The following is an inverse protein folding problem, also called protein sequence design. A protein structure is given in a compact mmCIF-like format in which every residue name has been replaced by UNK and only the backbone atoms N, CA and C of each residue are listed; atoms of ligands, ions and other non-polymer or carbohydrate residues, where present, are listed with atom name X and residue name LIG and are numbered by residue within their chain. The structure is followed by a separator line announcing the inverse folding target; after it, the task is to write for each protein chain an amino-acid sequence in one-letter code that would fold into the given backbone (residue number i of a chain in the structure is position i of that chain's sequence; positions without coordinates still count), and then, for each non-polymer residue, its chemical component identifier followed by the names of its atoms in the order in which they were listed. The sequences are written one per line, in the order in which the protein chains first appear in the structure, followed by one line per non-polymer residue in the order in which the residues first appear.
data_IF_911709005381
#
_entry.id   IF_911709005381
#
_cell.length_a   1.000
_cell.length_b   1.000
_cell.length_c   1.000
_cell.angle_alpha   90.00
_cell.angle_beta   90.00
_cell.angle_gamma   90.00
#
_symmetry.space_group_name_H-M   'P 1'
#
loop_
_entity.id
_entity.type
_entity.pdbx_description
1 polymer ?
#
# COMPACT_ATOMS: atom_id res chain seq x y z
N UNK A 1 -50.16 66.15 -56.23
CA UNK A 1 -49.14 66.59 -55.35
C UNK A 1 -48.96 65.55 -54.03
N UNK A 2 -50.28 65.58 -53.38
CA UNK A 2 -50.24 65.40 -51.99
C UNK A 2 -51.30 63.50 -51.84
N UNK A 3 -51.66 63.28 -53.15
CA UNK A 3 -51.91 61.53 -52.81
C UNK A 3 -50.90 60.74 -53.63
N UNK A 4 -49.61 61.32 -53.75
CA UNK A 4 -48.42 61.00 -54.23
C UNK A 4 -47.49 60.87 -53.13
N UNK A 5 -47.55 61.94 -52.32
CA UNK A 5 -46.78 62.26 -51.01
C UNK A 5 -47.26 61.14 -50.08
N UNK A 6 -49.05 60.91 -49.80
CA UNK A 6 -49.50 59.91 -48.42
C UNK A 6 -48.80 58.49 -49.37
N UNK A 7 -48.95 58.13 -50.64
CA UNK A 7 -48.90 57.10 -51.10
C UNK A 7 -46.94 56.30 -50.73
N UNK A 8 -46.39 57.47 -50.57
CA UNK A 8 -45.09 57.01 -50.70
C UNK A 8 -44.47 57.53 -49.34
N UNK A 9 -45.51 58.24 -48.26
CA UNK A 9 -45.35 57.82 -46.54
C UNK A 9 -45.74 56.37 -46.18
N UNK A 10 -46.99 55.91 -46.59
CA UNK A 10 -47.64 54.44 -46.27
C UNK A 10 -46.76 53.67 -47.26
N UNK A 11 -46.24 53.26 -47.88
CA UNK A 11 -44.82 52.74 -48.51
C UNK A 11 -43.87 52.82 -47.57
N UNK A 12 -43.18 53.94 -46.82
CA UNK A 12 -41.99 54.00 -45.91
C UNK A 12 -42.35 53.38 -44.64
N UNK A 13 -44.00 53.72 -44.25
CA UNK A 13 -44.02 52.98 -43.58
C UNK A 13 -43.97 51.49 -42.79
N UNK A 14 -44.66 51.42 -43.91
CA UNK A 14 -45.20 49.48 -44.67
C UNK A 14 -43.39 49.07 -44.31
N UNK A 15 -42.31 49.47 -45.18
CA UNK A 15 -41.44 48.85 -44.92
C UNK A 15 -40.59 49.19 -43.95
N UNK A 16 -41.04 50.27 -43.12
CA UNK A 16 -40.41 50.60 -41.74
C UNK A 16 -41.11 49.44 -40.59
N UNK A 17 -42.03 49.14 -41.04
CA UNK A 17 -42.89 47.87 -39.82
C UNK A 17 -42.06 46.77 -40.38
N UNK A 18 -42.09 46.45 -41.62
CA UNK A 18 -41.28 45.14 -41.96
C UNK A 18 -39.95 44.62 -41.02
N UNK A 19 -39.23 46.39 -41.23
CA UNK A 19 -38.11 46.18 -40.78
C UNK A 19 -37.81 46.66 -39.46
N UNK A 20 -38.70 46.56 -38.41
CA UNK A 20 -38.96 46.73 -37.09
C UNK A 20 -39.13 45.16 -36.80
N UNK A 21 -39.88 44.58 -37.36
CA UNK A 21 -40.39 42.68 -36.92
C UNK A 21 -39.28 41.90 -37.09
N UNK A 22 -38.42 42.26 -38.44
CA UNK A 22 -37.07 41.89 -38.58
C UNK A 22 -35.88 41.68 -37.57
N UNK A 23 -35.93 43.03 -37.17
CA UNK A 23 -35.09 43.22 -35.62
C UNK A 23 -35.31 42.90 -34.83
N UNK A 24 -36.09 42.67 -34.47
CA UNK A 24 -37.26 42.14 -32.82
C UNK A 24 -36.39 40.73 -32.95
N UNK A 25 -37.24 40.13 -34.19
CA UNK A 25 -36.68 38.70 -34.42
C UNK A 25 -34.98 38.34 -34.08
N UNK A 26 -34.31 38.86 -35.09
CA UNK A 26 -32.82 39.09 -34.59
C UNK A 26 -32.58 39.56 -33.22
N UNK A 27 -33.05 40.18 -32.63
CA UNK A 27 -32.86 40.85 -31.36
C UNK A 27 -33.05 39.64 -29.61
N UNK A 28 -34.18 38.68 -30.06
CA UNK A 28 -34.26 37.71 -29.90
C UNK A 28 -33.59 36.11 -30.07
N UNK A 29 -33.34 36.24 -31.06
CA UNK A 29 -32.74 35.21 -31.48
C UNK A 29 -30.86 35.27 -30.62
N UNK A 30 -30.34 36.91 -31.00
CA UNK A 30 -29.57 36.93 -30.29
C UNK A 30 -29.23 36.83 -29.17
N UNK A 31 -30.00 37.42 -28.26
CA UNK A 31 -30.44 37.08 -26.79
C UNK A 31 -30.46 36.05 -26.00
N UNK A 32 -31.15 34.94 -27.26
CA UNK A 32 -31.17 33.47 -26.21
C UNK A 32 -29.87 33.06 -26.57
N UNK A 33 -29.18 33.21 -27.98
CA UNK A 33 -27.91 32.58 -28.14
C UNK A 33 -26.74 33.43 -27.22
N UNK A 34 -26.89 34.21 -26.88
CA UNK A 34 -26.18 35.37 -25.54
C UNK A 34 -26.44 34.36 -24.39
N UNK A 35 -27.69 33.59 -23.80
CA UNK A 35 -27.91 33.11 -22.61
C UNK A 35 -27.32 31.68 -22.89
N UNK A 36 -27.25 31.13 -23.78
CA UNK A 36 -26.50 29.59 -24.24
C UNK A 36 -25.13 29.59 -24.04
N UNK A 37 -24.61 30.67 -24.18
CA UNK A 37 -23.28 30.67 -24.56
C UNK A 37 -22.87 31.17 -22.78
N UNK A 38 -23.43 31.82 -22.21
CA UNK A 38 -23.64 32.28 -20.61
C UNK A 38 -22.93 30.83 -19.82
N UNK A 39 -24.13 29.43 -20.29
CA UNK A 39 -24.61 29.09 -19.86
C UNK A 39 -23.17 28.12 -19.89
N UNK A 40 -22.46 28.11 -21.23
CA UNK A 40 -21.75 27.05 -21.56
C UNK A 40 -19.94 27.56 -20.91
N UNK A 41 -20.06 29.29 -20.89
CA UNK A 41 -18.77 29.41 -20.20
C UNK A 41 -19.17 28.93 -18.77
N UNK A 42 -19.98 28.97 -17.96
CA UNK A 42 -20.22 28.71 -16.49
C UNK A 42 -19.64 27.57 -16.23
N UNK A 43 -20.37 26.22 -17.32
CA UNK A 43 -19.79 25.12 -16.98
C UNK A 43 -18.29 24.49 -17.30
N UNK A 44 -17.92 25.53 -18.36
CA UNK A 44 -16.11 25.39 -19.08
C UNK A 44 -15.12 25.53 -17.51
N UNK A 45 -15.94 26.84 -16.71
CA UNK A 45 -15.06 27.61 -15.89
C UNK A 45 -15.13 26.61 -14.43
N UNK A 46 -16.56 26.14 -14.30
CA UNK A 46 -17.21 25.39 -13.12
C UNK A 46 -15.11 23.87 -13.13
N UNK A 47 -15.33 23.32 -14.40
CA UNK A 47 -14.32 22.23 -14.44
C UNK A 47 -13.32 22.80 -15.02
N UNK A 48 -12.53 23.77 -15.48
CA UNK A 48 -11.27 24.53 -15.59
C UNK A 48 -10.88 24.40 -13.92
N UNK A 49 -12.07 25.32 -12.96
CA UNK A 49 -11.13 25.35 -11.43
C UNK A 49 -11.72 24.35 -11.04
N UNK A 50 -12.17 23.72 -10.86
CA UNK A 50 -12.15 22.13 -10.72
C UNK A 50 -10.49 21.34 -11.22
N UNK A 51 -10.39 21.57 -11.83
CA UNK A 51 -8.94 21.05 -12.43
C UNK A 51 -7.57 21.61 -11.71
N UNK A 52 -7.85 22.34 -11.88
CA UNK A 52 -7.03 23.57 -11.38
C UNK A 52 -7.03 23.30 -9.69
N UNK A 53 -8.27 23.22 -9.06
CA UNK A 53 -8.12 22.56 -7.90
C UNK A 53 -7.16 21.38 -7.35
N UNK A 54 -7.82 20.76 -8.38
CA UNK A 54 -7.05 19.23 -8.17
C UNK A 54 -5.77 18.85 -8.40
N UNK A 55 -4.87 19.88 -9.52
CA UNK A 55 -3.55 20.40 -9.72
C UNK A 55 -2.63 20.69 -8.57
N UNK A 56 -3.60 21.33 -7.54
CA UNK A 56 -2.45 22.24 -6.46
C UNK A 56 -2.03 20.82 -5.08
N UNK A 57 -0.99 21.25 -4.90
CA UNK A 57 0.36 20.31 -4.36
C UNK A 57 -0.22 20.17 -2.64
N UNK A 58 -0.18 19.01 -2.60
CA UNK A 58 -0.47 18.69 -0.87
C UNK A 58 -2.10 19.16 -0.38
N UNK A 59 -2.86 19.22 -1.61
CA UNK A 59 -4.50 19.43 -1.20
C UNK A 59 -4.87 17.99 -0.89
N UNK A 60 -5.55 17.93 0.13
CA UNK A 60 -6.67 16.88 0.80
C UNK A 60 -7.55 16.51 0.15
N UNK A 61 -8.07 15.04 0.24
CA UNK A 61 -9.25 14.89 -0.84
C UNK A 61 -10.90 15.16 -0.07
N UNK A 62 -10.73 15.59 1.12
CA UNK A 62 -11.70 16.54 2.10
C UNK A 62 -11.65 18.11 1.62
N UNK A 63 -10.53 18.85 1.30
CA UNK A 63 -10.58 20.36 0.74
C UNK A 63 -10.77 19.76 -0.76
N UNK A 64 -10.69 19.27 -1.15
CA UNK A 64 -11.00 18.97 -2.80
C UNK A 64 -12.73 18.84 -3.24
N UNK A 65 -13.02 18.06 -2.08
CA UNK A 65 -14.55 17.75 -2.58
C UNK A 65 -15.29 18.96 -1.65
N UNK A 66 -15.03 19.56 -0.47
CA UNK A 66 -15.29 21.04 -0.20
C UNK A 66 -15.20 21.73 -0.55
N UNK A 67 -14.34 22.43 -1.57
CA UNK A 67 -14.34 23.45 -2.58
C UNK A 67 -15.01 23.25 -3.51
N UNK A 68 -14.90 21.90 -4.23
CA UNK A 68 -16.21 21.55 -5.32
C UNK A 68 -17.53 21.91 -5.28
N UNK A 69 -18.10 21.49 -3.90
CA UNK A 69 -19.50 22.41 -3.29
C UNK A 69 -19.56 23.36 -3.97
N UNK A 70 -18.41 24.34 -3.58
CA UNK A 70 -18.95 25.65 -3.80
C UNK A 70 -18.63 26.71 -5.45
N UNK A 71 -17.95 25.76 -6.10
CA UNK A 71 -17.48 25.43 -7.91
C UNK A 71 -18.84 25.27 -8.27
N UNK A 72 -19.85 24.05 -8.06
CA UNK A 72 -21.13 23.42 -8.20
C UNK A 72 -22.05 24.88 -7.98
N UNK A 73 -21.90 25.15 -6.59
CA UNK A 73 -23.06 26.50 -6.25
C UNK A 73 -22.89 27.96 -7.37
N UNK A 74 -21.45 28.23 -7.58
CA UNK A 74 -21.44 29.22 -8.63
C UNK A 74 -21.51 28.87 -10.32
N UNK A 75 -21.73 27.72 -10.34
CA UNK A 75 -21.47 27.49 -11.92
C UNK A 75 -23.43 26.79 -11.82
N UNK A 76 -24.34 27.02 -11.64
CA UNK A 76 -25.69 26.99 -11.53
C UNK A 76 -26.50 28.08 -12.18
N UNK A 77 -27.33 28.02 -12.77
CA UNK A 77 -28.25 29.27 -12.99
C UNK A 77 -28.60 29.98 -11.88
N UNK A 78 -29.12 29.27 -10.59
CA UNK A 78 -28.92 31.13 -9.70
C UNK A 78 -28.32 30.59 -8.58
N UNK A 79 -26.65 30.73 -8.46
CA UNK A 79 -25.74 30.42 -7.34
C UNK A 79 -26.31 30.45 -6.07
N UNK A 80 -27.01 31.79 -5.53
CA UNK A 80 -27.59 32.30 -4.53
C UNK A 80 -28.85 31.40 -3.76
N UNK A 81 -29.47 30.81 -4.49
CA UNK A 81 -30.83 30.00 -4.16
C UNK A 81 -30.36 28.21 -4.29
N UNK A 82 -28.75 28.28 -5.11
CA UNK A 82 -28.21 27.11 -5.33
C UNK A 82 -27.89 26.32 -3.78
N UNK A 83 -28.19 25.44 -3.36
CA UNK A 83 -27.20 24.61 -2.62
C UNK A 83 -26.89 23.16 -2.68
N UNK A 84 -25.71 22.60 -2.32
CA UNK A 84 -24.97 21.67 -2.39
C UNK A 84 -24.32 20.97 -1.13
N UNK A 85 -24.47 19.54 -1.51
CA UNK A 85 -23.77 18.57 -0.62
C UNK A 85 -23.39 17.43 -1.62
N UNK A 86 -21.83 17.32 -1.33
CA UNK A 86 -21.27 15.99 -1.52
C UNK A 86 -21.30 14.96 -0.58
N UNK A 87 -21.71 13.88 -0.50
CA UNK A 87 -21.33 12.71 0.78
C UNK A 87 -20.23 11.48 -0.53
N UNK A 88 -19.74 11.38 0.84
CA UNK A 88 -18.48 10.59 -0.13
C UNK A 88 -17.77 9.76 1.37
N UNK A 89 -17.45 8.57 1.19
CA UNK A 89 -17.27 7.64 2.33
C UNK A 89 -17.93 8.01 3.95
N UNK A 90 -19.36 8.09 3.64
CA UNK A 90 -20.00 8.69 4.98
C UNK A 90 -19.66 10.69 5.39
N UNK A 91 -18.78 11.17 4.49
CA UNK A 91 -18.39 12.48 4.97
C UNK A 91 -18.99 13.18 4.26
N UNK A 92 -19.62 14.33 5.02
CA UNK A 92 -20.22 14.97 4.07
C UNK A 92 -19.97 16.47 4.22
N UNK A 93 -19.81 16.70 2.77
CA UNK A 93 -19.23 18.44 2.14
C UNK A 93 -20.18 19.20 1.88
N UNK A 94 -20.51 20.21 2.46
CA UNK A 94 -21.75 20.99 2.27
C UNK A 94 -21.59 22.87 1.88
N UNK A 95 -21.93 23.40 0.90
CA UNK A 95 -22.53 24.63 1.46
C UNK A 95 -23.26 25.32 2.48
N UNK A 96 -22.80 26.42 3.02
CA UNK A 96 -23.33 27.11 3.94
C UNK A 96 -24.89 27.19 4.41
N UNK A 97 -25.56 27.62 2.77
CA UNK A 97 -26.65 27.69 2.80
C UNK A 97 -27.93 26.39 2.82
N UNK A 98 -27.00 24.85 3.02
CA UNK A 98 -27.25 23.73 2.58
C UNK A 98 -28.40 23.63 3.43
N UNK A 99 -29.79 23.05 2.44
CA UNK A 99 -31.40 22.93 2.83
C UNK A 99 -31.91 21.70 1.82
N UNK A 100 -32.33 20.96 2.44
CA UNK A 100 -32.80 19.97 1.30
C UNK A 100 -34.29 20.51 1.06
N UNK A 101 -34.97 20.58 -0.17
CA UNK A 101 -36.44 21.15 -0.77
C UNK A 101 -36.63 20.14 -1.49
N UNK A 102 -37.69 20.57 -2.39
CA UNK A 102 -38.47 19.41 -3.67
C UNK A 102 -37.98 19.58 -4.69
N UNK A 103 -37.53 20.44 -5.12
CA UNK A 103 -36.23 21.34 -6.11
C UNK A 103 -35.17 20.41 -6.38
N UNK A 104 -34.32 19.52 -6.37
CA UNK A 104 -33.59 18.61 -6.50
C UNK A 104 -32.74 17.66 -7.30
N UNK A 105 -31.72 17.47 -7.65
CA UNK A 105 -30.92 16.40 -8.36
C UNK A 105 -30.05 16.11 -8.31
N UNK A 106 -29.68 14.62 -8.74
CA UNK A 106 -28.37 14.11 -7.79
C UNK A 106 -27.89 12.75 -8.67
N UNK A 107 -26.44 12.81 -8.10
CA UNK A 107 -25.67 12.01 -8.82
C UNK A 107 -24.85 11.43 -8.29
N UNK A 108 -24.91 9.92 -8.31
CA UNK A 108 -23.94 8.83 -7.90
C UNK A 108 -22.16 9.40 -8.42
N UNK A 109 -20.97 9.45 -7.36
CA UNK A 109 -19.75 9.44 -7.81
C UNK A 109 -19.78 7.82 -7.72
N UNK A 110 -18.82 6.90 -8.42
CA UNK A 110 -18.50 5.87 -8.92
C UNK A 110 -17.14 5.52 -8.84
N UNK A 111 -16.23 4.99 -8.22
CA UNK A 111 -15.38 3.68 -8.41
C UNK A 111 -15.13 2.99 -8.91
N UNK A 112 -14.34 2.78 -9.94
CA UNK A 112 -14.08 1.01 -10.56
C UNK A 112 -15.98 0.61 -10.41
N UNK A 113 -16.87 1.05 -11.24
CA UNK A 113 -18.20 0.96 -11.06
C UNK A 113 -19.04 0.79 -9.76
N UNK A 114 -18.60 0.86 -8.76
CA UNK A 114 -18.82 0.64 -7.29
C UNK A 114 -19.45 2.20 -7.25
N UNK A 115 -20.70 2.32 -6.49
CA UNK A 115 -21.10 3.61 -5.74
C UNK A 115 -20.69 3.85 -4.55
N UNK A 116 -19.16 4.99 -4.75
CA UNK A 116 -18.88 5.60 -3.65
C UNK A 116 -18.80 6.65 -2.82
N UNK A 117 -19.34 7.77 -3.58
CA UNK A 117 -20.68 8.52 -3.29
C UNK A 117 -21.26 9.03 -3.97
N UNK A 118 -22.69 10.16 -3.35
CA UNK A 118 -23.38 10.59 -3.96
C UNK A 118 -23.02 12.48 -3.46
N UNK A 119 -23.72 13.49 -5.35
CA UNK A 119 -23.38 14.68 -5.21
C UNK A 119 -25.13 15.44 -5.13
N UNK A 120 -25.48 16.01 -4.13
CA UNK A 120 -26.99 16.33 -4.24
C UNK A 120 -26.89 18.16 -4.68
N UNK A 121 -27.58 18.20 -5.13
CA UNK A 121 -27.77 19.56 -5.42
C UNK A 121 -29.38 20.42 -5.16
N UNK A 122 -29.75 21.04 -4.65
CA UNK A 122 -31.14 21.67 -4.37
C UNK A 122 -31.02 23.24 -4.92
N UNK A 123 -32.41 23.80 -5.29
CA UNK A 123 -32.90 25.10 -5.19
C UNK A 123 -33.62 25.52 -3.75
N UNK A 124 -33.44 26.73 -3.67
CA UNK A 124 -34.16 27.11 -1.84
C UNK A 124 -34.94 27.98 -2.48
N UNK A 125 -36.44 27.95 -2.44
CA UNK A 125 -37.60 28.91 -3.17
C UNK A 125 -38.83 28.10 -3.45
N UNK A 126 -40.02 28.29 -3.67
CA UNK A 126 -41.22 28.29 -3.95
C UNK A 126 -41.22 28.48 -6.04
N UNK A 127 -41.52 27.04 -6.86
CA UNK A 127 -41.75 27.02 -7.65
C UNK A 127 -41.37 27.94 -8.87
N UNK A 128 -40.76 28.10 -9.62
CA UNK A 128 -40.27 28.12 -11.04
C UNK A 128 -41.77 28.37 -11.74
N UNK A 129 -42.65 29.80 -11.70
CA UNK A 129 -43.74 29.71 -12.42
C UNK A 129 -43.16 29.45 -14.14
N UNK A 130 -43.85 28.25 -14.83
CA UNK A 130 -44.05 28.19 -16.37
C UNK A 130 -42.95 27.02 -16.23
N UNK A 131 -43.51 25.99 -16.65
CA UNK A 131 -42.87 24.42 -17.69
C UNK A 131 -41.63 24.42 -18.05
N UNK A 132 -41.23 23.27 -17.75
CA UNK A 132 -39.93 22.53 -18.06
C UNK A 132 -39.51 21.92 -16.51
N UNK A 133 -38.32 21.04 -16.83
CA UNK A 133 -37.43 20.74 -15.74
C UNK A 133 -36.76 21.45 -14.88
N UNK A 134 -36.76 21.73 -13.46
CA UNK A 134 -35.95 22.75 -12.57
C UNK A 134 -34.68 22.71 -12.82
N UNK A 135 -34.10 22.10 -13.64
CA UNK A 135 -32.63 22.30 -13.98
C UNK A 135 -32.62 22.11 -15.48
N UNK A 136 -31.45 22.97 -15.73
CA UNK A 136 -31.11 22.39 -17.62
C UNK A 136 -30.50 21.26 -17.17
N UNK A 137 -30.38 20.75 -19.05
CA UNK A 137 -29.67 19.91 -19.67
C UNK A 137 -28.60 19.87 -19.16
N UNK A 138 -27.63 21.25 -19.13
CA UNK A 138 -26.00 21.40 -18.92
C UNK A 138 -25.69 20.96 -17.29
N UNK A 139 -26.81 21.89 -16.95
CA UNK A 139 -26.79 21.32 -15.44
C UNK A 139 -26.08 19.90 -14.51
N UNK A 140 -27.20 19.38 -15.78
CA UNK A 140 -27.06 17.76 -15.32
C UNK A 140 -26.20 17.01 -15.46
N UNK A 141 -25.46 17.68 -17.43
CA UNK A 141 -24.26 16.95 -18.02
C UNK A 141 -23.14 18.16 -17.26
N UNK A 142 -23.15 18.38 -16.00
CA UNK A 142 -21.98 18.93 -15.24
C UNK A 142 -21.46 18.04 -14.20
N UNK A 143 -23.03 17.79 -13.13
CA UNK A 143 -22.72 17.42 -12.15
C UNK A 143 -22.35 15.89 -12.80
N UNK A 144 -22.51 15.25 -13.58
CA UNK A 144 -22.49 13.48 -14.60
C UNK A 144 -20.61 13.77 -14.67
N UNK A 145 -20.70 15.18 -15.38
CA UNK A 145 -18.49 15.23 -15.46
C UNK A 145 -18.27 15.43 -14.16
N UNK A 146 -18.55 16.22 -13.24
CA UNK A 146 -17.77 16.47 -12.02
C UNK A 146 -17.84 14.95 -11.01
N UNK A 147 -18.82 14.01 -10.92
CA UNK A 147 -19.38 13.48 -10.70
C UNK A 147 -18.40 12.16 -10.93
N UNK A 148 -17.92 11.84 -11.98
CA UNK A 148 -16.73 11.63 -12.67
C UNK A 148 -15.53 11.76 -12.63
N UNK A 149 -14.82 13.17 -12.49
CA UNK A 149 -14.05 13.46 -12.39
C UNK A 149 -13.80 13.31 -11.02
N UNK A 150 -14.36 13.23 -9.77
CA UNK A 150 -14.03 13.73 -8.61
C UNK A 150 -14.25 11.85 -8.09
N UNK A 151 -14.47 11.09 -9.18
CA UNK A 151 -14.61 9.30 -8.64
C UNK A 151 -13.07 9.29 -9.27
N UNK A 152 -12.38 9.66 -10.24
CA UNK A 152 -10.82 9.89 -10.85
C UNK A 152 -9.94 9.56 -10.20
N UNK A 153 -10.24 11.41 -9.46
CA UNK A 153 -9.16 11.52 -8.26
C UNK A 153 -9.01 11.07 -7.13
N UNK A 154 -10.37 10.57 -6.52
CA UNK A 154 -10.34 9.57 -5.52
C UNK A 154 -9.94 8.22 -5.69
N UNK A 155 -10.25 7.65 -6.76
CA UNK A 155 -9.71 6.20 -6.96
C UNK A 155 -7.92 6.09 -7.04
N UNK A 156 -7.53 7.37 -7.86
CA UNK A 156 -5.89 7.72 -7.96
C UNK A 156 -5.37 8.02 -6.41
N UNK A 157 -5.83 8.70 -5.69
CA UNK A 157 -5.13 9.22 -3.99
C UNK A 157 -5.55 7.42 -3.45
N UNK A 158 -6.68 6.51 -3.47
CA UNK A 158 -6.56 5.72 -3.06
C UNK A 158 -5.60 4.34 -2.96
N UNK A 159 -5.29 4.56 -4.63
CA UNK A 159 -4.15 3.59 -5.34
C UNK A 159 -3.06 4.22 -4.43
N UNK A 160 -2.56 5.59 -4.25
CA UNK A 160 -1.42 6.04 -3.83
C UNK A 160 -0.81 5.57 -2.43
N UNK A 161 -2.62 5.80 -2.02
CA UNK A 161 -2.01 5.85 -0.45
C UNK A 161 -2.13 4.14 -0.11
N UNK A 162 -2.61 3.25 -0.82
CA UNK A 162 -2.62 1.72 -0.35
C UNK A 162 -1.12 1.18 -1.13
N UNK A 163 -0.36 1.75 -1.99
CA UNK A 163 0.78 1.62 -2.57
C UNK A 163 2.00 2.27 -0.85
N UNK A 164 1.58 3.19 -0.63
CA UNK A 164 2.49 3.86 0.06
C UNK A 164 2.12 3.41 1.28
N UNK A 165 0.95 2.57 2.37
CA UNK A 165 0.94 1.60 3.17
C UNK A 165 1.74 0.31 2.98
N UNK A 166 1.78 -0.01 1.87
CA UNK A 166 2.02 -1.33 1.26
C UNK A 166 3.71 -1.32 1.34
N UNK A 167 4.16 -0.28 1.04
CA UNK A 167 5.61 0.18 0.82
C UNK A 167 6.22 -0.05 1.96
N UNK A 168 5.54 0.89 3.09
CA UNK A 168 5.75 1.13 4.43
C UNK A 168 5.74 -0.10 5.69
N UNK A 169 4.85 -0.71 4.80
CA UNK A 169 4.87 -2.45 5.48
C UNK A 169 5.98 -3.52 4.93
N UNK A 170 6.48 -3.36 3.83
CA UNK A 170 7.30 -4.10 3.29
C UNK A 170 8.74 -3.63 4.12
N UNK A 171 9.11 -2.59 4.02
CA UNK A 171 10.63 -1.93 4.24
C UNK A 171 10.17 -2.03 6.29
N UNK A 172 9.28 -2.06 6.81
CA UNK A 172 8.93 -2.50 8.28
C UNK A 172 9.36 -3.91 8.38
N UNK A 173 9.42 -4.65 7.52
CA UNK A 173 9.50 -5.91 7.66
C UNK A 173 10.92 -6.18 8.63
N UNK A 174 11.30 -7.10 9.13
CA UNK A 174 12.25 -7.53 9.77
C UNK A 174 12.97 -8.15 8.92
N UNK A 175 12.70 -9.37 8.09
CA UNK A 175 13.17 -9.86 6.76
C UNK A 175 13.75 -8.84 5.65
N UNK A 176 14.51 -9.33 4.65
CA UNK A 176 15.26 -8.61 4.07
C UNK A 176 13.97 -9.42 2.81
N UNK A 177 13.56 -8.58 2.11
CA UNK A 177 12.80 -8.94 0.63
C UNK A 177 13.42 -8.60 -0.86
N UNK A 178 13.43 -9.53 -1.80
CA UNK A 178 14.29 -8.86 -2.95
C UNK A 178 13.44 -9.38 -4.23
N UNK A 179 13.08 -8.67 -4.84
CA UNK A 179 12.44 -8.98 -6.36
C UNK A 179 13.38 -9.01 -7.27
N UNK A 180 13.72 -10.77 -8.09
CA UNK A 180 15.05 -10.94 -8.65
C UNK A 180 14.24 -11.38 -10.15
N UNK A 181 14.85 -10.77 -10.96
CA UNK A 181 14.86 -11.56 -12.73
C UNK A 181 15.41 -12.69 -12.69
N UNK A 182 14.57 -13.55 -12.95
CA UNK A 182 14.59 -15.39 -13.07
C UNK A 182 15.80 -15.35 -14.09
N UNK A 183 15.97 -14.62 -15.43
CA UNK A 183 16.32 -14.89 -16.13
C UNK A 183 17.77 -14.61 -16.32
N UNK A 184 18.38 -13.44 -15.10
CA UNK A 184 19.17 -13.08 -15.01
C UNK A 184 20.26 -12.81 -13.77
N UNK A 185 19.61 -13.13 -12.32
CA UNK A 185 19.41 -13.06 -11.33
C UNK A 185 19.55 -11.81 -10.73
N UNK A 186 19.30 -10.29 -11.55
CA UNK A 186 19.16 -9.04 -11.24
C UNK A 186 18.28 -8.70 -10.27
N UNK A 187 18.69 -7.99 -9.32
CA UNK A 187 17.60 -7.24 -8.62
C UNK A 187 16.98 -6.03 -9.07
N UNK A 188 15.79 -6.38 -9.18
CA UNK A 188 14.74 -5.48 -9.19
C UNK A 188 14.11 -4.65 -8.70
N UNK A 189 13.28 -5.48 -7.28
CA UNK A 189 13.02 -3.87 -6.32
C UNK A 189 14.41 -5.13 -4.89
N UNK A 190 14.32 -4.27 -3.53
CA UNK A 190 14.69 -4.57 -2.35
C UNK A 190 14.25 -3.46 -1.11
N UNK A 191 13.98 -4.13 -0.43
CA UNK A 191 13.17 -3.75 0.73
C UNK A 191 14.30 -2.74 1.64
N UNK A 192 13.85 -1.45 2.19
CA UNK A 192 14.76 -0.87 3.19
C UNK A 192 16.11 -1.70 4.32
N UNK A 193 15.00 -2.85 4.66
CA UNK A 193 16.11 -3.50 5.78
C UNK A 193 16.78 -4.87 5.03
N UNK A 194 16.99 -5.27 3.38
CA UNK A 194 17.94 -5.49 2.71
C UNK A 194 18.98 -4.67 2.54
N UNK A 195 18.67 -3.54 2.35
CA UNK A 195 19.61 -2.73 2.17
C UNK A 195 20.49 -2.24 3.52
N UNK A 196 19.82 -1.86 4.95
CA UNK A 196 20.55 -1.75 5.76
C UNK A 196 20.97 -3.26 6.40
N UNK A 197 20.59 -4.79 6.12
CA UNK A 197 21.48 -5.55 6.44
C UNK A 197 22.30 -6.10 5.88
N UNK A 198 22.37 -5.80 4.63
CA UNK A 198 23.57 -5.74 3.23
C UNK A 198 24.35 -5.18 3.67
N UNK A 199 24.36 -4.03 4.16
CA UNK A 199 25.24 -2.72 3.75
C UNK A 199 25.45 -1.92 2.16
N UNK A 200 24.45 -2.01 2.06
CA UNK A 200 24.57 -1.48 0.33
C UNK A 200 23.31 -0.28 0.30
N UNK A 201 23.73 0.30 -0.42
CA UNK A 201 22.14 1.43 -1.01
C UNK A 201 21.57 0.61 -1.88
N UNK A 202 20.26 0.56 -1.71
CA UNK A 202 18.76 0.54 -2.58
C UNK A 202 19.51 0.58 -4.35
N UNK A 203 20.36 2.11 -4.29
CA UNK A 203 20.83 2.22 -5.88
C UNK A 203 21.81 1.17 -5.92
N UNK A 204 23.03 1.05 -5.26
CA UNK A 204 23.78 -0.31 -5.53
C UNK A 204 23.28 -1.50 -6.08
N UNK A 205 22.29 -2.04 -4.67
CA UNK A 205 21.44 -3.11 -4.99
C UNK A 205 20.80 -3.56 -6.37
N UNK A 206 19.88 -2.39 -7.09
CA UNK A 206 19.28 -2.97 -7.93
C UNK A 206 20.76 -2.86 -9.16
N UNK A 207 21.93 -2.24 -9.19
CA UNK A 207 22.83 -2.74 -10.21
C UNK A 207 23.22 -3.92 -9.65
N UNK A 208 23.10 -4.76 -8.90
CA UNK A 208 23.94 -6.08 -8.66
C UNK A 208 22.80 -7.36 -9.14
N UNK A 209 23.70 -8.22 -8.72
CA UNK A 209 22.85 -9.78 -9.08
C UNK A 209 23.15 -10.77 -8.18
N UNK A 210 22.29 -11.47 -7.74
CA UNK A 210 21.94 -12.27 -7.05
C UNK A 210 23.25 -13.25 -5.83
N UNK A 211 24.32 -13.99 -7.03
CA UNK A 211 25.42 -14.65 -6.98
C UNK A 211 26.84 -13.41 -6.18
N UNK A 212 26.06 -12.00 -5.67
CA UNK A 212 26.90 -11.04 -5.74
C UNK A 212 26.80 -11.11 -4.30
N UNK A 213 26.03 -11.50 -4.01
CA UNK A 213 25.44 -11.45 -2.23
C UNK A 213 25.61 -13.30 -1.73
N UNK A 214 24.74 -14.28 -2.49
CA UNK A 214 24.80 -15.54 -1.74
C UNK A 214 25.62 -16.21 -2.42
N UNK A 215 26.26 -16.92 -1.38
CA UNK A 215 27.48 -17.90 -1.58
C UNK A 215 27.22 -19.11 -2.02
N UNK A 216 25.93 -19.48 -1.78
CA UNK A 216 25.49 -21.19 -2.49
C UNK A 216 25.34 -20.65 -3.82
N UNK A 217 25.11 -19.50 -4.34
CA UNK A 217 25.00 -19.37 -6.48
C UNK A 217 25.85 -18.48 -6.57
N UNK A 218 26.69 -19.68 -6.92
CA UNK A 218 28.82 -18.97 -7.46
C UNK A 218 28.28 -18.68 -8.66
N UNK A 219 27.55 -19.07 -9.94
CA UNK A 219 27.62 -18.78 -11.00
C UNK A 219 25.97 -18.36 -11.89
N UNK A 220 25.56 -18.25 -12.76
CA UNK A 220 24.33 -18.31 -13.76
C UNK A 220 23.61 -19.39 -13.70
N UNK A 221 24.78 -20.50 -14.00
CA UNK A 221 24.29 -22.07 -13.86
C UNK A 221 23.59 -22.13 -12.84
N UNK A 222 24.31 -21.84 -11.87
CA UNK A 222 23.45 -22.49 -10.15
C UNK A 222 22.10 -21.53 -9.86
N UNK A 223 22.19 -20.32 -10.68
CA UNK A 223 20.54 -19.43 -10.39
C UNK A 223 19.74 -20.31 -11.63
N UNK A 224 20.26 -20.58 -12.57
CA UNK A 224 19.30 -20.96 -13.93
C UNK A 224 18.47 -22.20 -13.59
N UNK A 225 19.55 -23.40 -12.60
CA UNK A 225 18.97 -24.48 -11.83
C UNK A 225 17.95 -24.08 -10.95
N UNK A 226 18.46 -23.06 -10.24
CA UNK A 226 17.09 -22.83 -9.20
C UNK A 226 16.19 -22.54 -9.64
N UNK A 227 16.29 -21.54 -10.39
CA UNK A 227 14.73 -21.44 -11.55
C UNK A 227 14.06 -22.48 -11.58
N UNK A 228 14.65 -23.41 -12.09
CA UNK A 228 14.34 -24.50 -12.85
C UNK A 228 13.09 -25.34 -11.54
N UNK A 229 14.33 -25.64 -10.28
CA UNK A 229 13.56 -26.15 -9.27
C UNK A 229 12.44 -25.12 -9.17
N UNK A 230 12.34 -23.99 -8.90
CA UNK A 230 10.76 -23.20 -8.55
C UNK A 230 10.33 -23.45 -9.60
N UNK A 231 10.16 -23.60 -10.46
CA UNK A 231 8.67 -23.77 -11.41
C UNK A 231 8.20 -24.99 -11.39
N UNK A 232 9.32 -26.29 -10.91
CA UNK A 232 8.61 -27.49 -10.91
C UNK A 232 8.02 -27.25 -9.06
N UNK A 233 8.84 -27.45 -8.80
CA UNK A 233 8.86 -27.39 -6.66
C UNK A 233 7.65 -26.22 -6.06
N UNK A 234 7.62 -25.03 -6.90
CA UNK A 234 7.31 -23.87 -6.17
C UNK A 234 7.67 -23.40 -5.38
N UNK A 235 7.45 -23.17 -3.93
CA UNK A 235 8.08 -22.57 -3.07
C UNK A 235 9.30 -23.35 -2.96
N UNK A 236 10.77 -22.91 -2.67
CA UNK A 236 11.57 -23.71 -2.27
C UNK A 236 12.24 -22.77 -0.87
N UNK A 237 12.64 -23.50 0.06
CA UNK A 237 13.38 -22.81 1.11
C UNK A 237 15.01 -23.56 0.99
N UNK A 238 15.20 -22.53 1.44
CA UNK A 238 17.52 -22.87 1.32
C UNK A 238 17.71 -21.96 2.17
N UNK A 239 18.58 -22.57 2.86
CA UNK A 239 19.78 -22.17 3.67
C UNK A 239 21.19 -21.86 2.79
N UNK A 240 21.66 -20.69 3.57
CA UNK A 240 22.93 -20.09 2.84
C UNK A 240 23.38 -19.36 3.43
N UNK A 241 24.63 -18.33 2.46
CA UNK A 241 25.29 -17.91 3.28
C UNK A 241 25.45 -16.08 2.34
N UNK A 242 24.65 -15.42 3.08
CA UNK A 242 24.77 -14.30 2.85
C UNK A 242 26.02 -13.09 2.97
N UNK A 243 26.53 -12.25 1.60
CA UNK A 243 27.90 -11.57 1.68
C UNK A 243 27.36 -10.10 1.81
N UNK A 244 27.78 -9.68 2.99
CA UNK A 244 27.67 -7.99 3.01
C UNK A 244 28.58 -7.08 2.70
N UNK A 245 28.86 -5.98 2.52
CA UNK A 245 29.15 -4.78 1.50
C UNK A 245 30.71 -5.04 2.29
N UNK A 246 31.22 -4.94 3.26
CA UNK A 246 32.40 -5.23 3.87
C UNK A 246 33.09 -6.38 4.21
N UNK A 247 31.90 -7.46 3.60
CA UNK A 247 32.74 -8.42 3.15
C UNK A 247 32.41 -10.15 4.46
N UNK A 248 31.89 -9.46 5.57
CA UNK A 248 31.32 -10.52 6.39
C UNK A 248 30.28 -10.67 5.89
N UNK A 249 29.73 -12.42 6.89
CA UNK A 249 28.82 -13.12 6.08
C UNK A 249 27.53 -13.64 7.44
N UNK A 250 26.85 -13.70 6.84
CA UNK A 250 25.44 -13.95 8.06
C UNK A 250 24.85 -15.79 7.32
N UNK A 251 24.40 -16.17 8.01
CA UNK A 251 23.71 -17.54 7.82
C UNK A 251 22.01 -17.19 7.38
N UNK A 252 21.78 -17.10 5.91
CA UNK A 252 19.86 -16.70 5.41
C UNK A 252 19.58 -18.04 5.69
N UNK A 253 18.09 -18.18 5.86
CA UNK A 253 17.27 -18.93 5.23
C UNK A 253 16.06 -18.23 4.58
N UNK A 254 16.65 -18.92 3.30
CA UNK A 254 15.51 -17.71 2.40
C UNK A 254 14.56 -18.76 1.88
N UNK A 255 13.39 -18.23 1.63
CA UNK A 255 12.16 -18.73 0.87
C UNK A 255 12.36 -17.66 -0.23
N UNK A 256 12.20 -18.47 -1.36
CA UNK A 256 11.91 -18.34 -3.10
C UNK A 256 10.96 -18.71 -3.38
N UNK A 257 9.91 -17.90 -3.91
CA UNK A 257 8.88 -18.19 -4.62
C UNK A 257 8.68 -17.37 -6.25
N UNK A 258 8.34 -18.00 -7.14
CA UNK A 258 8.14 -17.50 -9.00
C UNK A 258 6.90 -17.00 -8.45
N UNK A 259 6.84 -15.77 -9.21
CA UNK A 259 5.24 -15.15 -9.04
C UNK A 259 5.12 -15.22 -10.41
N UNK A 260 4.42 -15.00 -11.75
CA UNK A 260 3.90 -14.64 -12.89
C UNK A 260 2.62 -13.57 -12.67
N UNK A 261 3.20 -12.55 -13.21
CA UNK A 261 2.61 -11.19 -13.68
C UNK A 261 1.93 -10.91 -14.73
N UNK A 262 0.80 -11.53 -15.21
CA UNK A 262 0.23 -11.17 -16.26
C UNK A 262 1.00 -11.51 -18.02
N UNK A 263 2.06 -11.11 -17.94
CA UNK A 263 3.47 -11.32 -18.68
C UNK A 263 4.66 -11.28 -18.26
N UNK A 264 5.21 -11.48 -17.21
CA UNK A 264 6.39 -11.32 -16.94
C UNK A 264 6.50 -12.33 -15.11
N UNK A 265 7.39 -13.37 -15.50
CA UNK A 265 8.07 -14.11 -14.10
C UNK A 265 9.06 -13.11 -13.32
N UNK A 266 8.76 -13.22 -11.78
CA UNK A 266 9.65 -12.24 -10.90
C UNK A 266 9.69 -13.71 -9.98
N UNK A 267 11.01 -13.63 -9.06
CA UNK A 267 11.27 -14.28 -7.98
C UNK A 267 11.54 -13.44 -6.79
N UNK A 268 10.24 -14.01 -5.77
CA UNK A 268 10.45 -13.31 -4.69
C UNK A 268 11.45 -13.67 -3.96
N UNK A 269 12.22 -13.26 -3.27
CA UNK A 269 12.73 -13.94 -2.00
C UNK A 269 12.90 -12.87 -0.63
N UNK A 270 12.62 -13.92 0.39
CA UNK A 270 12.50 -13.34 1.44
C UNK A 270 13.58 -14.22 2.34
N UNK A 271 14.38 -13.36 3.11
CA UNK A 271 15.42 -13.74 3.95
C UNK A 271 15.83 -13.32 4.84
N UNK A 272 15.84 -14.62 5.80
CA UNK A 272 15.89 -14.05 7.51
C UNK A 272 17.21 -14.30 7.71
N UNK A 273 17.95 -13.55 8.58
CA UNK A 273 19.22 -13.42 9.31
C UNK A 273 19.13 -14.77 10.16
N UNK A 274 19.53 -15.62 10.55
CA UNK A 274 19.21 -16.91 11.25
C UNK A 274 20.55 -17.12 12.36
N UNK A 275 21.53 -15.99 12.04
CA UNK A 275 23.34 -16.23 12.47
C UNK A 275 23.14 -16.35 14.17
N UNK A 276 22.14 -15.58 15.50
CA UNK A 276 22.14 -15.74 16.23
C UNK A 276 21.50 -17.05 16.79
N UNK A 277 20.58 -17.49 16.36
CA UNK A 277 19.66 -18.67 16.48
C UNK A 277 21.24 -19.90 15.74
N UNK A 278 21.26 -19.46 14.89
CA UNK A 278 22.55 -21.09 14.85
C UNK A 278 23.81 -21.19 16.03
N UNK A 279 24.18 -19.67 16.19
CA UNK A 279 25.22 -19.71 17.05
C UNK A 279 24.23 -20.10 18.45
N UNK A 280 23.04 -19.88 18.90
CA UNK A 280 22.64 -20.13 20.09
C UNK A 280 22.66 -21.98 20.08
N UNK A 281 22.43 -22.55 18.80
CA UNK A 281 22.09 -24.31 18.47
C UNK A 281 23.52 -24.69 18.78
N UNK A 282 24.81 -24.18 18.00
CA UNK A 282 26.18 -24.38 18.37
C UNK A 282 26.53 -24.02 19.62
N UNK A 283 26.55 -23.18 20.65
CA UNK A 283 26.62 -22.91 21.50
C UNK A 283 26.27 -24.24 22.61
N UNK A 284 24.96 -24.86 22.59
CA UNK A 284 24.39 -25.73 23.63
C UNK A 284 24.57 -26.58 22.89
N UNK A 285 24.74 -27.44 21.70
CA UNK A 285 25.49 -28.02 20.91
C UNK A 285 27.18 -29.00 22.09
N UNK A 286 27.77 -27.66 21.94
CA UNK A 286 29.16 -28.10 22.12
C UNK A 286 28.98 -27.97 24.02
N UNK A 287 27.81 -27.17 24.93
CA UNK A 287 27.71 -27.78 26.25
C UNK A 287 27.06 -28.95 26.06
N UNK A 288 26.00 -30.07 25.81
CA UNK A 288 25.35 -30.68 25.36
C UNK A 288 27.10 -31.74 25.45
N UNK A 289 28.06 -31.67 24.61
CA UNK A 289 29.14 -32.74 24.57
C UNK A 289 29.77 -32.55 25.82
N UNK A 290 30.43 -31.66 26.39
CA UNK A 290 31.27 -31.46 27.78
C UNK A 290 30.70 -32.18 28.81
N UNK A 291 28.77 -32.10 28.92
CA UNK A 291 28.60 -32.36 30.04
C UNK A 291 28.60 -34.08 29.99
N UNK A 292 27.99 -34.29 28.59
CA UNK A 292 28.28 -35.87 28.59
C UNK A 292 30.15 -36.06 28.86
N UNK A 293 30.54 -35.64 28.41
CA UNK A 293 32.27 -36.40 28.92
C UNK A 293 32.31 -35.74 30.34
N UNK A 294 31.72 -34.99 30.93
CA UNK A 294 32.16 -34.93 32.08
C UNK A 294 31.42 -36.14 33.23
N UNK A 295 29.91 -36.41 33.01
CA UNK A 295 29.29 -37.29 33.15
C UNK A 295 30.08 -38.59 33.43
N UNK A 296 30.64 -39.12 32.16
CA UNK A 296 31.38 -39.80 32.17
C UNK A 296 32.45 -40.30 33.21
N UNK A 297 32.97 -39.41 32.86
CA UNK A 297 34.37 -39.11 33.89
C UNK A 297 34.18 -39.29 35.77
N UNK A 298 33.01 -38.32 36.11
CA UNK A 298 32.20 -38.80 36.98
C UNK A 298 31.85 -40.21 37.77
N UNK A 299 31.21 -40.92 36.49
CA UNK A 299 30.93 -42.27 36.71
C UNK A 299 32.18 -42.95 37.04
N UNK A 300 33.21 -42.87 36.24
CA UNK A 300 34.38 -43.46 36.64
C UNK A 300 34.66 -43.30 37.83
N UNK A 301 35.12 -41.98 38.20
CA UNK A 301 35.44 -41.31 39.40
C UNK A 301 34.98 -41.85 40.84
N UNK A 302 33.08 -42.13 40.68
CA UNK A 302 32.40 -42.54 41.55
C UNK A 302 32.54 -44.40 42.00
N UNK A 303 32.64 -45.21 40.74
CA UNK A 303 33.30 -46.86 40.91
C UNK A 303 34.66 -46.96 41.37
N UNK A 304 35.64 -46.08 41.38
CA UNK A 304 36.82 -45.94 42.13
C UNK A 304 36.86 -45.61 42.94
N UNK A 305 36.22 -44.49 43.91
CA UNK A 305 35.76 -44.47 45.07
C UNK A 305 35.54 -45.55 45.67
N UNK A 306 34.09 -46.09 44.76
CA UNK A 306 33.17 -47.00 45.92
C UNK A 306 34.17 -48.64 46.30
N UNK A 307 34.95 -49.04 45.24
CA UNK A 307 35.89 -49.92 45.20
C UNK A 307 37.25 -49.20 46.30
N UNK A 308 37.40 -47.80 46.41
CA UNK A 308 38.49 -48.05 47.69
C UNK A 308 38.13 -48.08 48.56
N UNK A 309 36.58 -47.74 48.99
CA UNK A 309 35.74 -47.73 50.45
C UNK A 309 35.50 -48.90 50.66
N UNK A 310 35.05 -50.23 49.75
CA UNK A 310 35.30 -51.57 49.99
C UNK A 310 36.27 -52.13 50.65
N UNK A 311 37.94 -51.73 49.95
CA UNK A 311 39.34 -52.20 50.23
C UNK A 311 39.41 -51.59 51.49
N UNK A 312 39.32 -50.43 51.72
CA UNK A 312 39.69 -49.89 53.17
C UNK A 312 38.45 -50.39 54.20
N UNK A 313 37.76 -51.10 53.81
CA UNK A 313 36.63 -51.79 54.96
C UNK A 313 37.08 -52.78 54.87
N UNK A 314 37.42 -53.99 54.03
CA UNK A 314 38.14 -55.25 53.94
C UNK A 314 39.41 -54.88 54.79
N UNK A 315 40.45 -54.03 54.90
CA UNK A 315 41.53 -53.95 55.20
C UNK A 315 41.26 -53.56 57.09
N UNK A 316 40.32 -52.73 57.44
CA UNK A 316 40.01 -52.47 59.10
C UNK A 316 39.48 -53.84 59.22
N UNK A 317 38.81 -54.80 58.94
CA UNK A 317 38.16 -55.96 59.25
C UNK A 317 39.72 -57.06 59.13
N UNK A 318 40.65 -57.36 58.74
CA UNK A 318 41.55 -57.92 58.47
C UNK A 318 42.48 -57.54 59.50
N UNK A 319 42.97 -56.38 59.77
CA UNK A 319 43.61 -55.82 60.49
C UNK A 319 43.32 -56.26 62.11
N UNK A 320 41.60 -56.11 62.12
CA UNK A 320 41.25 -56.40 63.16
C UNK A 320 40.86 -58.15 63.80
N UNK A 321 40.92 -58.79 62.81
CA UNK A 321 40.93 -60.33 62.75
C UNK A 321 42.52 -60.66 63.20
N UNK A 322 43.52 -60.18 62.58
CA UNK A 322 44.76 -60.38 62.93
C UNK A 322 45.53 -60.13 64.38
N UNK A 323 44.68 -59.12 64.55
CA UNK A 323 44.77 -58.50 65.74
C UNK A 323 43.97 -59.51 66.91
N UNK A 324 42.89 -60.39 66.58
CA UNK A 324 42.17 -61.15 67.68
C UNK A 324 43.16 -62.50 67.46
N UNK A 325 43.32 -62.63 66.15
CA UNK A 325 44.47 -64.01 66.45
C UNK A 325 45.74 -64.25 66.48
N UNK A 326 46.60 -63.14 66.67
CA UNK A 326 47.44 -62.95 67.54
C UNK A 326 47.31 -62.89 68.84
N UNK A 327 46.21 -62.12 69.59
CA UNK A 327 46.06 -62.28 70.80
C UNK A 327 46.69 -63.70 71.79
N UNK A 328 45.90 -64.96 71.05
CA UNK A 328 46.24 -66.23 71.52
C UNK A 328 47.52 -66.93 71.36
N UNK A 329 48.35 -66.38 69.58
CA UNK A 329 49.52 -66.92 69.96
C UNK A 329 50.56 -66.72 70.56
N UNK A 330 50.45 -65.14 70.74
CA UNK A 330 51.66 -64.53 71.81
C UNK A 330 51.16 -65.17 73.33
N UNK A 331 50.20 -65.82 73.89
CA UNK A 331 49.90 -66.23 74.70
C UNK A 331 50.35 -67.50 74.64
N UNK A 332 50.22 -68.29 74.02
CA UNK A 332 50.78 -69.66 73.25
C UNK A 332 52.47 -69.59 73.30
N UNK A 333 52.75 -68.68 72.78
CA UNK A 333 54.59 -68.32 72.69
C UNK A 333 55.01 -67.97 73.79
N UNK A 334 54.81 -67.37 74.96
CA UNK A 334 54.97 -66.77 76.31
C UNK A 334 54.86 -67.46 77.56
N UNK A 335 54.34 -69.04 77.36
CA UNK A 335 54.73 -70.06 77.78
C UNK A 335 55.36 -70.95 77.58
#
# INVERSE_FOLDING_TARGET
FHANLERKVQERTSELTSANVKLGEKIDDRTSAQKILEQRLKVINCLYDLSKLIERPKISLEQIFQETVHLIRKAYRHPHVTCVRITFDGIKYKTDNFKKTELSQYVQIKIDEDKAGTIEVYYLGEKAESDKTPFLKEEHDLLDAIAKHLGRVAARRQTGEKLELFRNLIDRSNDCIFVIDPKWGRFLDVNGRASESLGYTREELLGMVIKDIEQSIPDDSCWQERCKQLDIEGDVIMQGRHKRKDGTTFFAETTLKLVNQEKKDYVIAVALDVTERKQAEEATAQAYTKLEEANRELKEMQGQLVQSEKMASIGQLAAGVAHEMNTPVGFVASN
#
